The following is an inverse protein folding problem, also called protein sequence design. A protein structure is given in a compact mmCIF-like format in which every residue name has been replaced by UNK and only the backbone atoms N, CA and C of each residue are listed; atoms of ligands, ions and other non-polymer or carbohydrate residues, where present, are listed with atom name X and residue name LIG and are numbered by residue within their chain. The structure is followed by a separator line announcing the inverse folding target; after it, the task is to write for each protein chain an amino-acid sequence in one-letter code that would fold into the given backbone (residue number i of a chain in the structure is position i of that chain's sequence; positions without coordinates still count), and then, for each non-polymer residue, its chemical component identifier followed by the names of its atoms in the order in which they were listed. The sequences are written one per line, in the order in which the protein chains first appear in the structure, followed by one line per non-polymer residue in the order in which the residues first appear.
data_IF_431436953962
#
_entry.id   IF_431436953962
#
_cell.length_a   1.000
_cell.length_b   1.000
_cell.length_c   1.000
_cell.angle_alpha   90.00
_cell.angle_beta   90.00
_cell.angle_gamma   90.00
#
_symmetry.space_group_name_H-M   'P 1'
#
loop_
_entity.id
_entity.type
_entity.pdbx_description
1 polymer ?
#
# COMPACT_ATOMS: atom_id res chain seq x y z
N UNK A 1 11.61 23.04 -50.12
CA UNK A 1 12.62 22.21 -50.95
C UNK A 1 12.42 20.90 -49.87
N UNK A 2 12.34 19.44 -50.16
CA UNK A 2 13.20 18.51 -50.02
C UNK A 2 14.22 18.24 -49.23
N UNK A 3 14.67 16.91 -48.75
CA UNK A 3 13.74 15.86 -49.08
C UNK A 3 14.51 14.77 -48.39
N UNK A 4 14.26 13.53 -47.50
CA UNK A 4 14.83 12.04 -47.58
C UNK A 4 16.05 12.17 -46.55
N UNK A 5 16.02 11.06 -45.63
CA UNK A 5 16.98 9.87 -45.60
C UNK A 5 16.29 9.00 -44.62
N UNK A 6 15.40 7.93 -45.06
CA UNK A 6 16.03 6.04 -44.86
C UNK A 6 15.98 5.37 -43.77
N UNK A 7 15.08 5.36 -42.43
CA UNK A 7 14.77 3.77 -43.05
C UNK A 7 15.83 2.74 -42.63
N UNK A 8 15.66 2.30 -41.24
CA UNK A 8 15.98 0.61 -41.53
C UNK A 8 15.25 -0.29 -40.19
N UNK A 9 14.36 -0.57 -39.63
CA UNK A 9 14.05 -2.52 -39.36
C UNK A 9 14.91 -3.42 -39.26
N UNK A 10 15.46 -4.07 -38.65
CA UNK A 10 14.34 -5.34 -38.26
C UNK A 10 14.51 -5.74 -36.62
N UNK A 11 13.96 -6.91 -36.02
CA UNK A 11 13.08 -7.85 -36.37
C UNK A 11 12.76 -8.32 -35.48
N UNK A 12 11.33 -8.73 -35.76
CA UNK A 12 10.42 -10.31 -35.31
C UNK A 12 11.51 -11.04 -34.56
N UNK A 13 11.23 -11.79 -33.33
CA UNK A 13 10.78 -13.35 -32.90
C UNK A 13 9.78 -13.56 -32.09
N UNK A 14 9.26 -14.45 -32.81
CA UNK A 14 8.31 -15.61 -32.37
C UNK A 14 8.62 -16.84 -32.00
N UNK A 15 8.61 -16.74 -30.78
CA UNK A 15 8.58 -18.26 -30.42
C UNK A 15 7.08 -18.84 -29.84
N UNK A 16 6.56 -19.37 -30.83
CA UNK A 16 5.40 -20.59 -30.27
C UNK A 16 5.70 -21.77 -29.44
N UNK A 17 4.93 -21.93 -28.42
CA UNK A 17 5.63 -22.90 -27.82
C UNK A 17 3.85 -23.39 -27.00
N UNK A 18 3.34 -23.95 -28.23
CA UNK A 18 1.92 -24.79 -27.51
C UNK A 18 2.15 -26.07 -27.40
N UNK A 19 1.72 -26.76 -26.08
CA UNK A 19 2.04 -28.46 -25.84
C UNK A 19 0.74 -28.48 -24.56
N UNK A 20 0.20 -29.19 -25.57
CA UNK A 20 -1.33 -29.88 -25.02
C UNK A 20 -1.09 -31.20 -24.14
N UNK A 21 -2.50 -31.47 -23.29
CA UNK A 21 -2.73 -32.34 -22.41
C UNK A 21 -1.78 -33.74 -21.70
N UNK A 22 -2.43 -34.25 -20.75
CA UNK A 22 -3.74 -34.14 -20.57
C UNK A 22 -4.39 -34.30 -18.96
N UNK A 23 -5.88 -34.27 -19.01
CA UNK A 23 -6.25 -34.03 -17.37
C UNK A 23 -6.33 -35.10 -16.79
N UNK A 24 -6.17 -35.02 -15.89
CA UNK A 24 -5.98 -36.16 -14.59
C UNK A 24 -7.57 -36.06 -13.64
N UNK A 25 -8.34 -36.93 -13.24
CA UNK A 25 -9.50 -36.82 -12.58
C UNK A 25 -9.25 -36.88 -11.35
N UNK A 26 -9.58 -35.92 -10.45
CA UNK A 26 -10.12 -36.67 -8.76
C UNK A 26 -9.14 -37.83 -8.21
N UNK A 27 -8.72 -37.46 -6.66
CA UNK A 27 -9.08 -37.67 -5.61
C UNK A 27 -9.57 -36.47 -4.59
N UNK A 28 -10.35 -37.26 -3.95
CA UNK A 28 -11.47 -36.12 -2.85
C UNK A 28 -9.96 -36.58 -1.55
N UNK A 29 -9.43 -35.74 -1.14
CA UNK A 29 -9.10 -35.87 0.78
C UNK A 29 -9.80 -35.10 1.54
N UNK A 30 -10.55 -35.23 2.36
CA UNK A 30 -11.19 -34.66 3.43
C UNK A 30 -10.45 -33.52 4.23
N UNK A 31 -11.07 -32.49 4.38
CA UNK A 31 -11.22 -31.83 6.13
C UNK A 31 -9.11 -30.81 5.95
N UNK A 32 -9.60 -29.88 5.85
CA UNK A 32 -9.53 -29.29 7.00
C UNK A 32 -10.06 -27.75 6.61
N UNK A 33 -11.48 -27.88 7.84
CA UNK A 33 -11.97 -26.63 8.02
C UNK A 33 -11.02 -25.94 9.16
N UNK A 34 -10.26 -25.28 8.26
CA UNK A 34 -9.31 -24.11 9.53
C UNK A 34 -10.09 -22.83 9.06
N UNK A 35 -10.92 -22.41 9.48
CA UNK A 35 -12.41 -21.32 9.41
C UNK A 35 -10.36 -20.32 9.92
N UNK A 36 -10.57 -19.48 8.89
CA UNK A 36 -9.44 -18.09 9.06
C UNK A 36 -10.82 -17.68 10.64
N UNK A 37 -10.41 -17.79 11.05
CA UNK A 37 -10.87 -16.65 12.19
C UNK A 37 -10.33 -15.25 12.24
N UNK A 38 -11.21 -14.22 11.48
CA UNK A 38 -11.47 -12.79 11.16
C UNK A 38 -10.52 -12.63 12.69
N UNK A 39 -9.15 -12.52 12.71
CA UNK A 39 -8.58 -11.68 14.08
C UNK A 39 -9.03 -10.25 13.52
N UNK A 40 -10.23 -10.59 14.77
CA UNK A 40 -10.50 -8.86 15.46
C UNK A 40 -9.27 -8.26 15.91
N UNK A 41 -8.47 -7.38 15.04
CA UNK A 41 -7.74 -6.60 15.92
C UNK A 41 -8.78 -5.52 16.77
N UNK A 42 -9.03 -6.11 17.85
CA UNK A 42 -9.26 -5.16 18.79
C UNK A 42 -8.13 -4.01 19.31
N UNK A 43 -8.80 -2.65 18.68
CA UNK A 43 -7.90 -1.78 18.42
C UNK A 43 -7.41 -1.18 20.05
N UNK A 44 -6.54 -1.31 20.59
CA UNK A 44 -6.51 -1.19 22.22
C UNK A 44 -4.79 -1.75 22.24
N UNK A 45 -3.95 -1.70 21.30
CA UNK A 45 -2.50 -1.93 22.13
C UNK A 45 -2.09 -0.10 22.70
N UNK A 46 -1.82 -0.46 23.55
CA UNK A 46 -1.36 0.50 25.25
C UNK A 46 0.05 0.99 24.27
N UNK A 47 -0.12 2.09 22.84
CA UNK A 47 1.19 3.01 22.54
C UNK A 47 1.14 4.19 23.54
N UNK A 48 2.06 4.99 23.74
CA UNK A 48 1.82 6.21 23.76
C UNK A 48 1.30 7.13 23.06
N UNK A 49 0.18 7.71 23.78
CA UNK A 49 -0.45 8.71 23.00
C UNK A 49 0.23 9.84 22.01
N UNK A 50 0.37 9.71 21.44
CA UNK A 50 0.95 10.77 20.32
C UNK A 50 0.31 12.14 19.60
N UNK A 51 0.81 13.40 19.20
CA UNK A 51 0.14 13.80 18.51
C UNK A 51 1.15 14.65 17.43
N UNK A 52 2.01 13.77 16.54
CA UNK A 52 2.82 14.42 15.82
C UNK A 52 2.69 14.56 14.62
N UNK A 53 2.60 15.78 13.82
CA UNK A 53 2.32 16.78 12.52
C UNK A 53 3.65 15.80 11.41
N UNK A 54 3.55 14.72 10.82
CA UNK A 54 4.37 14.46 10.07
C UNK A 54 4.44 15.48 8.88
N UNK A 55 3.49 16.38 8.37
CA UNK A 55 3.75 17.32 7.29
C UNK A 55 2.30 16.86 6.58
N UNK A 56 2.26 17.65 5.45
CA UNK A 56 1.47 17.78 4.40
C UNK A 56 2.03 17.94 2.74
N UNK A 57 1.48 17.21 2.24
CA UNK A 57 1.70 17.21 0.67
C UNK A 57 1.03 16.76 -0.22
N UNK A 58 1.02 17.10 -1.59
CA UNK A 58 0.45 17.49 -2.79
C UNK A 58 0.26 15.81 -3.60
N UNK A 59 -0.29 15.09 -4.47
CA UNK A 59 -0.30 14.34 -4.79
C UNK A 59 -1.91 13.86 -5.68
N UNK A 60 -1.12 13.67 -7.12
CA UNK A 60 -2.77 13.25 -7.91
C UNK A 60 -4.05 14.54 -7.93
N UNK A 61 -3.52 15.45 -7.60
CA UNK A 61 -4.64 16.35 -6.78
C UNK A 61 -5.50 16.76 -5.92
N UNK A 62 -4.36 15.87 -4.87
CA UNK A 62 -5.50 15.39 -3.24
C UNK A 62 -4.27 16.37 -2.61
N UNK A 63 -4.38 16.84 -1.60
CA UNK A 63 -4.12 17.49 -0.36
C UNK A 63 -4.07 15.87 0.75
N UNK A 64 -2.68 15.50 0.83
CA UNK A 64 -2.67 14.55 1.89
C UNK A 64 -1.72 15.01 3.23
N UNK A 65 -2.21 15.15 4.53
CA UNK A 65 -1.94 15.73 5.77
C UNK A 65 -1.70 14.31 6.78
N UNK A 66 -0.70 13.85 7.48
CA UNK A 66 -0.58 13.16 8.52
C UNK A 66 0.04 13.76 9.63
N UNK A 67 -1.27 12.82 10.88
CA UNK A 67 -0.69 12.69 12.18
C UNK A 67 -0.22 11.66 12.61
N UNK A 68 0.75 11.43 13.68
CA UNK A 68 1.15 9.79 14.26
C UNK A 68 0.44 10.21 15.40
N UNK A 69 0.22 9.19 15.54
CA UNK A 69 -1.36 9.06 17.04
C UNK A 69 0.21 7.91 17.97
N UNK A 70 0.61 7.26 17.20
CA UNK A 70 1.50 6.13 18.10
C UNK A 70 2.98 5.94 17.27
N UNK A 71 3.74 5.83 18.51
CA UNK A 71 5.58 5.57 18.11
C UNK A 71 5.46 4.30 17.26
N UNK A 72 6.18 4.35 16.31
CA UNK A 72 6.52 2.98 15.64
C UNK A 72 7.27 2.29 16.11
N UNK A 73 7.38 1.18 16.20
CA UNK A 73 7.74 0.10 17.00
C UNK A 73 8.16 -1.40 16.21
N UNK A 74 9.52 -1.40 16.42
CA UNK A 74 9.59 -2.82 15.53
C UNK A 74 8.93 -3.95 15.89
N UNK A 75 8.23 -4.56 14.68
CA UNK A 75 7.12 -5.84 15.18
C UNK A 75 6.04 -5.24 16.05
N UNK A 76 5.49 -4.04 16.15
CA UNK A 76 4.49 -3.53 16.70
C UNK A 76 3.60 -3.24 15.45
N UNK A 77 2.35 -2.20 15.76
CA UNK A 77 1.33 -1.49 15.18
C UNK A 77 1.85 0.39 15.05
N UNK A 78 1.92 1.06 14.09
CA UNK A 78 1.76 2.57 14.06
C UNK A 78 0.55 2.84 13.53
N UNK A 79 0.08 4.13 14.49
CA UNK A 79 -1.48 4.38 14.61
C UNK A 79 -0.89 5.93 13.64
N UNK A 80 -2.23 6.32 12.69
CA UNK A 80 -1.85 7.68 11.93
C UNK A 80 -3.04 8.30 11.21
N UNK A 81 -3.39 9.33 11.69
CA UNK A 81 -4.45 9.85 10.95
C UNK A 81 -4.35 10.72 9.86
N UNK A 82 -4.99 10.42 8.57
CA UNK A 82 -4.54 11.05 7.76
C UNK A 82 -6.05 11.60 6.74
N UNK A 83 -5.31 12.84 6.54
CA UNK A 83 -6.86 14.15 6.13
C UNK A 83 -6.65 14.34 4.44
N UNK A 84 -7.65 13.87 4.03
CA UNK A 84 -7.90 14.04 2.10
C UNK A 84 -8.13 15.01 1.56
N UNK A 85 -7.87 15.92 1.05
CA UNK A 85 -8.27 17.39 0.70
C UNK A 85 -8.39 17.73 -1.22
N UNK A 86 -9.87 18.24 -1.59
CA UNK A 86 -8.95 17.99 -3.00
C UNK A 86 -10.12 17.25 -3.63
N UNK A 87 -10.40 16.54 -3.21
CA UNK A 87 -11.66 15.24 -3.53
C UNK A 87 -11.74 14.25 -2.72
N UNK A 88 -12.47 13.25 -3.34
CA UNK A 88 -12.94 12.02 -2.28
C UNK A 88 -12.23 10.61 -2.85
N UNK A 89 -11.06 10.37 -2.49
CA UNK A 89 -10.51 9.26 -2.56
C UNK A 89 -11.33 7.91 -2.76
N UNK A 90 -11.15 7.01 -3.72
CA UNK A 90 -11.99 5.81 -4.17
C UNK A 90 -11.04 4.97 -2.85
N UNK A 91 -9.83 4.67 -2.52
CA UNK A 91 -9.04 4.76 -1.31
C UNK A 91 -8.19 4.94 -0.79
N UNK A 92 -7.53 5.27 0.33
CA UNK A 92 -6.36 5.12 0.98
C UNK A 92 -5.69 3.89 1.61
N UNK A 93 -4.77 3.51 1.61
CA UNK A 93 -3.69 2.39 1.76
C UNK A 93 -2.53 3.32 2.49
N UNK A 94 -1.76 2.41 3.40
CA UNK A 94 -0.67 2.67 3.82
C UNK A 94 0.37 1.20 4.75
N UNK A 95 1.80 1.52 4.81
CA UNK A 95 2.40 0.69 5.38
C UNK A 95 3.32 1.07 5.55
N UNK A 96 4.51 0.79 6.59
CA UNK A 96 5.48 1.39 7.51
C UNK A 96 6.49 0.31 6.60
N UNK A 97 7.51 0.93 5.78
CA UNK A 97 8.50 -0.05 5.03
C UNK A 97 9.47 0.85 3.64
N UNK A 98 9.86 -0.14 2.68
CA UNK A 98 10.37 0.04 1.91
C UNK A 98 8.97 0.44 0.74
N UNK A 99 9.71 1.52 -0.30
CA UNK A 99 8.67 2.16 -1.49
C UNK A 99 7.88 1.34 -2.04
N UNK A 100 8.93 -0.17 -2.14
CA UNK A 100 7.78 -0.91 -3.09
C UNK A 100 6.95 -1.97 -1.62
N UNK A 101 7.07 -1.83 -0.87
CA UNK A 101 6.31 -2.80 -0.11
C UNK A 101 6.45 -3.97 0.62
N UNK A 102 7.88 -4.16 -0.05
CA UNK A 102 8.43 -5.40 0.28
C UNK A 102 8.67 -5.95 2.30
N UNK A 103 7.76 -6.74 2.19
CA UNK A 103 8.14 -7.31 3.29
C UNK A 103 7.03 -6.46 4.72
N UNK A 104 6.65 -5.79 3.62
CA UNK A 104 5.36 -4.86 4.96
C UNK A 104 3.92 -5.01 4.61
N UNK A 105 2.72 -5.26 5.29
CA UNK A 105 1.61 -5.64 4.81
C UNK A 105 0.81 -4.39 4.59
N UNK A 106 0.06 -3.90 3.64
CA UNK A 106 -0.38 -2.97 3.13
C UNK A 106 -2.14 -2.67 3.91
N UNK A 107 -2.54 -2.09 4.57
CA UNK A 107 -3.80 -1.85 5.00
C UNK A 107 -3.91 -1.12 4.21
N UNK A 108 -5.82 -1.10 4.35
CA UNK A 108 -6.65 -0.22 3.81
C UNK A 108 -6.97 0.70 5.27
N UNK A 109 -6.49 2.01 5.11
CA UNK A 109 -7.57 3.17 6.29
C UNK A 109 -8.80 2.95 6.44
N UNK A 110 -9.19 3.17 7.34
CA UNK A 110 -10.42 3.19 8.17
C UNK A 110 -11.06 4.26 7.81
N UNK A 111 -12.10 4.87 6.94
CA UNK A 111 -13.01 6.00 6.96
C UNK A 111 -13.45 6.62 8.25
N UNK A 112 -13.06 7.63 8.38
CA UNK A 112 -14.10 8.06 10.01
C UNK A 112 -14.86 9.30 9.20
N UNK A 113 -14.92 10.14 8.56
CA UNK A 113 -15.30 11.56 8.16
C UNK A 113 -14.82 11.73 7.10
N UNK A 114 -15.52 12.96 5.93
CA UNK A 114 -15.49 13.22 5.11
C UNK A 114 -14.22 13.91 4.98
N UNK A 115 -13.06 13.11 4.33
CA UNK A 115 -11.93 13.18 3.83
C UNK A 115 -10.69 13.17 5.23
N UNK A 116 -11.32 12.63 6.66
CA UNK A 116 -10.39 11.97 7.36
C UNK A 116 -10.53 9.90 7.33
N UNK A 117 -9.41 9.63 7.76
CA UNK A 117 -9.50 8.52 7.54
C UNK A 117 -8.33 7.70 8.78
N UNK A 118 -8.46 6.71 9.17
CA UNK A 118 -7.67 6.55 10.59
C UNK A 118 -6.93 5.37 9.91
N UNK A 119 -5.64 5.20 10.24
CA UNK A 119 -4.47 4.23 10.11
C UNK A 119 -3.68 3.21 10.50
N UNK A 120 -4.28 1.87 10.75
CA UNK A 120 -2.63 1.65 11.34
C UNK A 120 -2.23 0.25 10.18
N UNK A 121 -0.86 0.55 10.73
CA UNK A 121 -0.19 -0.11 9.93
C UNK A 121 0.97 -1.40 11.14
N UNK A 122 1.12 -2.50 10.30
CA UNK A 122 1.85 -3.39 10.94
C UNK A 122 3.14 -2.93 10.27
N UNK A 123 4.67 -2.59 11.57
CA UNK A 123 5.93 -2.51 11.46
C UNK A 123 6.62 -3.55 11.11
N UNK A 124 7.56 -4.16 9.82
CA UNK A 124 8.64 -5.06 10.03
C UNK A 124 8.99 -5.32 11.40
N UNK A 125 9.12 -6.48 11.57
CA UNK A 125 10.28 -6.75 12.73
C UNK A 125 11.46 -6.35 12.76
N UNK A 126 12.05 -6.22 11.51
CA UNK A 126 13.49 -5.81 11.34
C UNK A 126 12.88 -4.51 10.41
N UNK A 127 12.95 -3.29 10.80
CA UNK A 127 12.93 -2.37 9.99
C UNK A 127 14.50 -1.87 8.98
N UNK A 128 13.68 -2.19 7.44
CA UNK A 128 14.70 -1.55 6.73
C UNK A 128 15.19 0.10 6.43
N UNK A 129 16.87 0.33 6.32
CA UNK A 129 16.96 1.72 6.77
C UNK A 129 16.69 2.44 5.92
N UNK A 130 15.66 2.52 5.21
CA UNK A 130 15.06 3.33 4.40
C UNK A 130 13.53 3.18 4.79
N UNK A 131 13.18 2.47 5.57
CA UNK A 131 11.65 2.71 5.89
C UNK A 131 10.70 3.90 6.63
N UNK A 132 10.01 4.28 5.55
CA UNK A 132 9.25 5.53 5.68
C UNK A 132 7.74 5.25 5.90
N UNK A 133 6.71 5.84 6.39
CA UNK A 133 5.27 5.74 6.57
C UNK A 133 4.72 6.05 5.05
N UNK A 134 4.27 4.85 4.39
CA UNK A 134 3.55 5.20 2.65
C UNK A 134 2.36 5.10 2.97
N UNK A 135 1.83 6.26 1.98
CA UNK A 135 0.74 6.37 1.74
C UNK A 135 0.53 6.00 0.30
N UNK A 136 -0.63 5.50 -0.25
CA UNK A 136 -1.16 4.99 -1.67
C UNK A 136 -2.68 5.82 -1.58
N UNK A 137 -2.78 6.42 -2.56
CA UNK A 137 -4.20 6.95 -2.69
C UNK A 137 -4.30 6.86 -3.86
N UNK A 138 -6.04 5.95 -3.90
CA UNK A 138 -6.61 6.03 -5.16
C UNK A 138 -7.14 7.45 -5.16
N UNK A 139 -7.70 8.53 -6.22
CA UNK A 139 -8.93 9.51 -6.62
C UNK A 139 -9.53 8.93 -7.49
N UNK A 140 -10.67 9.68 -7.72
CA UNK A 140 -11.86 9.44 -8.47
C UNK A 140 -11.14 9.09 -10.28
N UNK A 141 -10.13 9.91 -10.31
CA UNK A 141 -9.61 9.50 -11.69
C UNK A 141 -8.97 7.93 -12.10
N UNK A 142 -8.34 7.73 -11.17
CA UNK A 142 -8.32 6.29 -10.86
C UNK A 142 -6.81 5.38 -10.64
N UNK A 143 -5.79 6.52 -11.84
CA UNK A 143 -4.64 6.13 -10.82
C UNK A 143 -4.16 6.98 -9.76
N UNK A 144 -3.39 5.44 -9.01
CA UNK A 144 -3.30 5.24 -8.13
C UNK A 144 -1.46 6.47 -8.16
N UNK A 145 -1.68 6.91 -6.33
CA UNK A 145 -0.06 7.91 -6.63
C UNK A 145 0.03 7.34 -5.03
N UNK A 146 1.88 7.35 -4.73
CA UNK A 146 1.97 7.25 -3.39
C UNK A 146 3.10 8.88 -3.32
N UNK A 147 2.72 8.61 -1.75
CA UNK A 147 3.75 9.70 -1.03
C UNK A 147 4.37 9.10 0.74
N UNK A 148 5.39 9.76 0.83
CA UNK A 148 5.57 9.13 2.45
C UNK A 148 6.31 10.26 2.96
N UNK A 149 6.29 9.91 4.47
CA UNK A 149 6.54 10.71 5.80
C UNK A 149 7.33 10.04 6.41
N UNK A 150 8.06 10.81 7.12
CA UNK A 150 9.05 10.33 8.36
C UNK A 150 8.43 10.22 9.33
N UNK A 151 8.03 8.78 9.71
CA UNK A 151 7.41 8.24 10.97
C UNK A 151 8.30 8.28 12.52
N UNK A 152 7.81 9.20 13.47
CA UNK A 152 8.49 8.77 14.65
C UNK A 152 8.79 7.65 15.01
N UNK A 153 9.69 7.17 15.42
CA UNK A 153 10.53 5.79 16.15
C UNK A 153 10.21 5.53 17.63
N UNK A 154 10.38 4.58 18.56
CA UNK A 154 10.31 4.34 19.87
C UNK A 154 12.12 4.11 19.61
#
# INVERSE_FOLDING_TARGET
MSHISRSILPALVVCAGLALCPATTRAEAAASDKGHAGHKHEGGHGQESLNADLGTTKTAGLTIKVIQESLVSAGGDGGFDVTVEGGKPKSVRGWYGTADAKGSVKTKAEKEDEGGFHLHVEVPKTIPADSKLWIEVEPESGSKAKVSFDAKRK
#
